data_IF_871249946707
#
_entry.id   IF_871249946707
#
_cell.length_a   1.000
_cell.length_b   1.000
_cell.length_c   1.000
_cell.angle_alpha   90.00
_cell.angle_beta   90.00
_cell.angle_gamma   90.00
#
_symmetry.space_group_name_H-M   'P 1'
#
loop_
_entity.id
_entity.type
_entity.pdbx_description
1 polymer ?
#
# COMPACT_ATOMS: atom_id res chain seq x y z
N UNK A 1 61.44 26.43 -3.47
CA UNK A 1 60.07 26.14 -2.54
C UNK A 1 59.98 24.97 -2.68
N UNK A 2 59.42 23.75 -1.67
CA UNK A 2 59.15 22.60 -1.59
C UNK A 2 57.68 22.71 -0.75
N UNK A 3 56.95 22.35 -1.32
CA UNK A 3 55.54 21.68 -0.76
C UNK A 3 55.44 20.32 -1.11
N UNK A 4 55.65 19.81 0.12
CA UNK A 4 55.59 18.21 0.36
C UNK A 4 53.73 17.81 0.17
N UNK A 5 54.10 16.37 -0.47
CA UNK A 5 52.55 15.36 -0.92
C UNK A 5 52.14 14.91 0.77
N UNK A 6 51.00 14.91 1.28
CA UNK A 6 50.60 14.42 2.49
C UNK A 6 50.70 12.65 2.53
N UNK A 7 51.63 11.81 3.54
CA UNK A 7 51.40 10.60 3.85
C UNK A 7 50.32 9.77 3.74
N UNK A 8 50.12 8.54 3.01
CA UNK A 8 49.38 7.73 3.49
C UNK A 8 49.30 7.14 4.26
N UNK A 9 48.84 6.99 5.60
CA UNK A 9 49.00 6.46 6.62
C UNK A 9 47.56 5.27 6.54
N UNK A 10 48.76 3.73 5.68
CA UNK A 10 47.55 2.39 5.83
C UNK A 10 47.51 2.19 7.09
N UNK A 11 46.25 1.97 7.75
CA UNK A 11 45.98 1.58 9.09
C UNK A 11 45.33 0.14 8.84
N UNK A 12 46.16 -0.82 9.57
CA UNK A 12 46.83 -2.35 9.48
C UNK A 12 45.39 -2.57 10.12
N UNK A 13 44.52 -3.40 9.91
CA UNK A 13 43.28 -3.93 10.57
C UNK A 13 43.69 -4.74 11.81
N UNK A 14 43.05 -4.12 12.76
CA UNK A 14 43.35 -5.58 14.30
C UNK A 14 43.13 -6.75 13.65
N UNK A 15 44.42 -7.77 14.15
CA UNK A 15 43.63 -9.15 14.04
C UNK A 15 42.03 -9.68 14.58
N UNK A 16 41.84 -10.58 13.96
CA UNK A 16 40.66 -10.92 14.52
C UNK A 16 40.87 -12.04 15.42
N UNK A 17 40.24 -11.94 16.75
CA UNK A 17 40.55 -12.87 17.54
C UNK A 17 39.75 -14.71 17.97
N UNK A 18 41.21 -15.03 17.96
CA UNK A 18 40.74 -16.82 18.07
C UNK A 18 39.92 -17.05 18.29
N UNK A 19 39.39 -18.37 17.70
CA UNK A 19 38.15 -19.07 18.43
C UNK A 19 38.16 -19.29 19.41
N UNK A 20 39.09 -19.33 20.30
CA UNK A 20 38.53 -19.72 21.46
C UNK A 20 38.66 -18.45 22.49
N UNK A 21 39.09 -17.55 22.16
CA UNK A 21 38.45 -15.94 22.80
C UNK A 21 37.27 -15.72 22.53
N UNK A 22 36.53 -16.36 21.29
CA UNK A 22 35.38 -16.13 21.23
C UNK A 22 34.42 -16.93 21.89
N UNK A 23 34.94 -18.38 22.41
CA UNK A 23 34.19 -19.23 23.50
C UNK A 23 34.00 -18.44 24.84
N UNK A 24 35.14 -18.28 24.89
CA UNK A 24 35.46 -17.58 26.27
C UNK A 24 34.29 -16.38 26.83
N UNK A 25 34.77 -15.76 25.57
CA UNK A 25 33.78 -14.22 25.72
C UNK A 25 32.14 -15.04 25.83
N UNK A 26 31.68 -16.43 24.99
CA UNK A 26 30.18 -16.38 24.59
C UNK A 26 29.91 -17.39 26.15
N UNK A 27 30.78 -17.80 26.60
CA UNK A 27 31.03 -18.38 28.00
C UNK A 27 30.40 -17.38 29.39
N UNK A 28 31.31 -16.50 29.40
CA UNK A 28 30.50 -14.97 29.87
C UNK A 28 29.52 -14.30 29.88
N UNK A 29 28.65 -14.69 29.05
CA UNK A 29 27.46 -13.74 28.81
C UNK A 29 26.21 -14.83 28.71
N UNK A 30 26.42 -16.07 29.48
CA UNK A 30 25.11 -16.78 29.47
C UNK A 30 25.07 -16.76 30.69
N UNK A 31 25.17 -15.64 31.84
CA UNK A 31 24.70 -15.88 33.27
C UNK A 31 24.25 -14.30 33.48
N UNK A 32 23.76 -13.75 32.35
CA UNK A 32 23.29 -12.56 32.67
C UNK A 32 21.94 -11.99 32.43
N UNK A 33 21.02 -12.05 33.22
CA UNK A 33 19.57 -11.63 33.25
C UNK A 33 19.60 -10.48 31.75
N UNK A 34 18.44 -10.97 30.92
CA UNK A 34 17.94 -10.29 29.44
C UNK A 34 17.53 -8.59 30.19
N UNK A 35 18.26 -7.72 30.18
CA UNK A 35 17.88 -6.39 30.21
C UNK A 35 17.47 -5.67 28.86
N UNK A 36 16.74 -5.58 28.85
CA UNK A 36 15.61 -4.77 28.28
C UNK A 36 16.78 -3.38 27.49
N UNK A 37 17.20 -3.43 26.63
CA UNK A 37 18.27 -2.07 26.52
C UNK A 37 17.49 -1.01 25.21
N UNK A 38 16.49 -1.49 24.66
CA UNK A 38 16.13 -0.75 23.78
C UNK A 38 14.61 -0.12 24.64
N UNK A 39 14.66 0.01 25.91
CA UNK A 39 13.46 0.59 26.80
C UNK A 39 13.81 1.98 27.54
N UNK A 40 15.62 2.12 27.30
CA UNK A 40 16.03 2.85 28.10
C UNK A 40 16.49 4.12 27.60
N UNK A 41 16.26 4.58 26.09
CA UNK A 41 16.40 5.57 25.22
C UNK A 41 15.69 6.74 25.84
N UNK A 42 15.87 7.68 26.76
CA UNK A 42 15.07 8.69 27.00
C UNK A 42 14.26 9.59 25.56
N UNK A 43 14.69 9.64 24.40
CA UNK A 43 14.50 10.38 23.53
C UNK A 43 12.78 9.61 22.72
N UNK A 44 13.09 8.35 23.24
CA UNK A 44 11.99 7.47 22.15
C UNK A 44 10.94 7.68 23.48
N UNK A 45 11.55 7.43 24.44
CA UNK A 45 9.99 7.44 25.82
C UNK A 45 9.51 8.40 25.58
N UNK A 46 10.07 10.09 25.33
CA UNK A 46 9.78 11.02 25.14
C UNK A 46 8.91 11.30 24.29
N UNK A 47 9.67 11.00 23.02
CA UNK A 47 8.41 10.98 21.45
C UNK A 47 6.90 10.21 21.82
N UNK A 48 7.02 9.11 21.94
CA UNK A 48 5.87 8.06 22.60
C UNK A 48 5.14 8.82 23.86
N UNK A 49 5.80 9.09 24.75
CA UNK A 49 4.83 10.05 25.47
C UNK A 49 4.40 11.07 25.59
N UNK A 50 5.37 11.74 24.65
CA UNK A 50 4.45 12.99 23.95
C UNK A 50 3.00 12.57 23.18
N UNK A 51 3.36 11.57 22.13
CA UNK A 51 2.27 11.43 20.93
C UNK A 51 0.79 10.59 21.96
N UNK A 52 1.20 9.97 23.32
CA UNK A 52 0.09 9.26 23.78
C UNK A 52 -0.40 10.84 24.75
N UNK A 53 0.21 11.43 24.67
CA UNK A 53 -0.50 13.05 26.39
C UNK A 53 -1.16 13.46 25.02
N UNK A 54 -0.91 13.51 23.54
CA UNK A 54 -1.78 14.51 22.82
C UNK A 54 -2.51 13.89 22.12
N UNK A 55 -2.78 12.70 22.51
CA UNK A 55 -4.31 11.68 22.04
C UNK A 55 -5.35 12.05 23.43
N UNK A 56 -4.76 11.73 24.36
CA UNK A 56 -5.35 11.62 25.48
C UNK A 56 -6.12 13.41 25.24
N UNK A 57 -5.20 14.68 25.52
CA UNK A 57 -5.60 15.81 26.12
C UNK A 57 -6.59 16.12 24.61
N UNK A 58 -5.94 16.14 23.55
CA UNK A 58 -7.25 16.33 21.97
C UNK A 58 -8.57 15.45 22.48
N UNK A 59 -8.45 14.24 23.04
CA UNK A 59 -9.69 13.01 23.45
C UNK A 59 -10.32 14.19 24.50
N UNK A 60 -10.08 14.00 25.25
CA UNK A 60 -10.27 15.17 26.67
C UNK A 60 -11.58 16.45 26.28
N UNK A 61 -10.58 17.09 25.87
CA UNK A 61 -11.23 18.36 25.22
C UNK A 61 -12.19 18.28 24.45
N UNK A 62 -12.31 17.39 23.42
CA UNK A 62 -13.35 16.96 22.70
C UNK A 62 -14.43 16.76 23.43
N UNK A 63 -14.38 15.71 24.09
CA UNK A 63 -15.40 15.15 24.86
C UNK A 63 -16.07 15.95 25.74
N UNK A 64 -15.38 17.32 26.45
CA UNK A 64 -15.72 18.03 27.21
C UNK A 64 -16.61 19.15 26.36
N UNK A 65 -16.23 19.08 25.22
CA UNK A 65 -17.20 19.94 24.31
C UNK A 65 -18.30 19.77 24.00
N UNK A 66 -18.50 18.60 23.42
CA UNK A 66 -19.48 17.93 23.63
C UNK A 66 -20.23 17.62 24.65
N UNK A 67 -20.50 17.56 25.75
CA UNK A 67 -20.86 17.33 27.07
C UNK A 67 -21.87 18.85 27.61
N UNK A 68 -21.10 20.19 27.12
CA UNK A 68 -21.66 21.48 27.71
C UNK A 68 -22.41 21.85 26.28
N UNK A 69 -22.37 21.09 24.94
CA UNK A 69 -23.29 21.69 24.45
C UNK A 69 -24.87 20.58 24.25
N UNK A 70 -25.62 20.16 25.35
CA UNK A 70 -26.46 18.64 25.48
C UNK A 70 -28.09 19.56 25.92
N UNK A 71 -28.21 20.17 24.86
CA UNK A 71 -29.65 20.82 24.81
C UNK A 71 -30.27 21.77 23.75
N UNK A 72 -30.43 21.16 22.46
CA UNK A 72 -31.23 22.02 21.62
C UNK A 72 -31.80 20.72 20.80
N UNK A 73 -33.43 20.69 20.64
CA UNK A 73 -34.18 20.22 20.03
C UNK A 73 -33.53 19.84 18.20
N UNK A 74 -33.95 18.62 18.03
CA UNK A 74 -34.13 18.23 16.89
C UNK A 74 -34.88 19.15 15.53
N UNK A 75 -34.53 19.64 14.90
CA UNK A 75 -34.59 20.55 13.75
C UNK A 75 -34.29 19.83 12.62
N UNK A 76 -34.91 19.53 11.29
CA UNK A 76 -35.05 18.71 10.16
C UNK A 76 -34.12 20.45 9.79
N UNK A 77 -33.03 20.54 9.29
CA UNK A 77 -32.66 21.25 8.46
C UNK A 77 -31.61 20.87 7.48
N UNK A 78 -31.58 20.75 6.03
CA UNK A 78 -30.64 20.39 5.36
C UNK A 78 -29.31 22.09 5.14
N UNK A 79 -28.75 21.46 5.87
CA UNK A 79 -27.45 22.62 6.02
C UNK A 79 -26.21 21.86 5.60
N UNK A 80 -25.24 22.63 4.88
CA UNK A 80 -24.10 21.89 4.10
C UNK A 80 -23.49 21.53 5.81
N UNK A 81 -23.61 20.33 5.74
CA UNK A 81 -22.64 19.22 6.96
C UNK A 81 -21.19 19.90 6.87
N UNK A 82 -20.88 20.45 8.02
CA UNK A 82 -19.88 21.02 8.13
C UNK A 82 -18.37 20.02 9.27
N UNK A 83 -18.88 18.59 8.51
CA UNK A 83 -18.11 17.37 9.38
C UNK A 83 -17.11 17.03 7.97
N UNK A 84 -15.97 17.51 8.47
CA UNK A 84 -14.75 17.09 7.64
C UNK A 84 -14.54 15.56 7.24
N UNK A 85 -15.36 14.89 7.79
CA UNK A 85 -15.15 13.21 7.28
C UNK A 85 -16.92 12.94 7.60
N UNK A 86 -17.23 12.61 6.26
CA UNK A 86 -18.52 12.28 5.13
C UNK A 86 -18.95 10.76 6.46
N UNK A 87 -20.10 10.42 6.49
CA UNK A 87 -20.64 9.39 7.47
C UNK A 87 -20.65 7.95 6.18
N UNK A 88 -20.39 6.62 6.48
CA UNK A 88 -20.15 5.61 6.19
C UNK A 88 -21.54 5.62 5.07
N UNK A 89 -22.83 6.03 5.06
CA UNK A 89 -23.95 5.69 4.13
C UNK A 89 -23.44 6.81 3.34
N UNK A 90 -22.90 7.99 3.23
CA UNK A 90 -23.04 9.29 2.38
C UNK A 90 -22.09 8.61 1.72
N UNK A 91 -20.78 7.66 1.99
CA UNK A 91 -19.50 7.54 1.68
C UNK A 91 -19.91 6.75 0.25
N UNK A 92 -20.84 5.33 0.75
CA UNK A 92 -21.17 4.45 -0.30
C UNK A 92 -21.86 5.10 -0.52
N UNK A 93 -22.88 6.03 -0.85
CA UNK A 93 -24.01 6.66 -2.22
C UNK A 93 -22.36 7.36 -2.92
N UNK A 94 -21.44 7.63 -2.40
CA UNK A 94 -20.70 8.75 -3.36
C UNK A 94 -20.04 7.72 -4.17
N UNK A 95 -19.77 6.26 -3.51
CA UNK A 95 -19.28 5.01 -4.69
C UNK A 95 -20.10 4.32 -5.29
N UNK A 96 -21.60 4.55 -5.13
CA UNK A 96 -22.69 4.56 -6.03
C UNK A 96 -22.20 5.32 -7.18
N UNK A 97 -22.49 6.40 -7.13
CA UNK A 97 -22.13 7.42 -8.15
C UNK A 97 -20.78 7.47 -8.79
N UNK A 98 -19.87 7.05 -8.27
CA UNK A 98 -18.54 7.13 -8.92
C UNK A 98 -18.70 5.75 -9.68
N UNK A 99 -19.25 4.59 -9.59
CA UNK A 99 -19.77 3.67 -10.27
C UNK A 99 -20.53 3.70 -11.75
N UNK A 100 -21.61 4.48 -11.57
CA UNK A 100 -22.13 5.72 -12.52
C UNK A 100 -21.76 6.05 -13.68
N UNK A 101 -20.58 6.74 -13.53
CA UNK A 101 -19.40 8.18 -13.55
C UNK A 101 -18.87 7.04 -14.63
N UNK A 102 -17.83 5.82 -14.24
CA UNK A 102 -17.00 4.53 -14.99
C UNK A 102 -17.65 3.79 -15.83
N UNK A 103 -18.83 3.12 -15.81
CA UNK A 103 -19.77 3.01 -16.19
C UNK A 103 -19.93 4.07 -17.80
N UNK A 104 -20.08 5.03 -17.04
CA UNK A 104 -20.21 6.05 -18.73
C UNK A 104 -19.19 6.48 -19.57
N UNK A 105 -17.95 6.62 -18.86
CA UNK A 105 -16.90 7.05 -19.43
C UNK A 105 -16.58 6.38 -20.67
N UNK A 106 -16.27 6.82 -21.46
CA UNK A 106 -15.59 6.26 -22.68
C UNK A 106 -14.20 5.67 -22.21
N UNK A 107 -13.85 4.52 -23.15
CA UNK A 107 -13.35 3.78 -22.89
C UNK A 107 -11.33 4.27 -23.28
N UNK A 108 -11.21 5.41 -24.22
CA UNK A 108 -10.08 5.87 -24.12
C UNK A 108 -9.74 6.80 -22.86
N UNK A 109 -10.71 6.94 -22.02
CA UNK A 109 -11.05 7.95 -20.83
C UNK A 109 -10.16 6.69 -19.84
N UNK A 110 -10.58 6.09 -19.69
CA UNK A 110 -10.83 4.86 -18.79
C UNK A 110 -9.21 4.30 -18.70
N UNK A 111 -9.18 4.20 -20.26
CA UNK A 111 -7.50 3.62 -20.69
C UNK A 111 -6.53 4.58 -19.97
N UNK A 112 -6.65 5.84 -20.20
CA UNK A 112 -5.62 7.01 -19.88
C UNK A 112 -5.48 6.97 -18.42
N UNK A 113 -6.94 7.02 -17.67
CA UNK A 113 -6.95 6.70 -16.50
C UNK A 113 -6.64 5.80 -15.66
N UNK A 114 -6.41 4.31 -16.51
CA UNK A 114 -5.55 3.11 -16.01
C UNK A 114 -3.93 3.42 -16.27
N UNK A 115 -3.71 3.75 -17.63
CA UNK A 115 -2.37 4.05 -17.78
C UNK A 115 -1.63 5.33 -17.03
N UNK A 116 -2.05 6.22 -16.71
CA UNK A 116 -1.42 6.80 -15.56
C UNK A 116 -1.80 5.93 -14.11
N UNK A 117 -2.88 5.70 -13.55
CA UNK A 117 -2.94 4.65 -12.37
C UNK A 117 -1.42 3.42 -12.49
N UNK A 118 -1.39 3.03 -13.54
CA UNK A 118 -0.41 2.06 -13.68
C UNK A 118 1.57 2.92 -13.56
N UNK A 119 1.50 3.96 -14.18
CA UNK A 119 2.34 4.55 -14.18
C UNK A 119 2.63 4.98 -12.48
N UNK A 120 1.82 5.39 -11.87
CA UNK A 120 1.89 5.87 -10.36
C UNK A 120 2.62 4.63 -9.63
N UNK A 121 1.66 3.65 -9.57
CA UNK A 121 2.06 2.28 -9.06
C UNK A 121 3.52 1.92 -9.38
N UNK A 122 3.68 1.73 -10.41
CA UNK A 122 5.00 1.59 -11.20
C UNK A 122 6.49 2.18 -10.66
N UNK A 123 5.73 3.18 -10.26
CA UNK A 123 6.66 4.18 -9.37
C UNK A 123 7.33 4.21 -8.14
N UNK A 124 6.11 3.57 -7.47
CA UNK A 124 5.97 3.14 -5.57
C UNK A 124 6.96 1.95 -6.34
N UNK A 125 6.85 0.96 -6.71
CA UNK A 125 7.38 -0.35 -7.02
C UNK A 125 9.04 0.01 -7.13
N UNK A 126 9.39 0.78 -8.32
CA UNK A 126 10.95 1.66 -8.69
C UNK A 126 11.09 2.08 -7.31
N UNK A 127 10.93 2.92 -6.35
CA UNK A 127 10.77 3.17 -5.14
C UNK A 127 11.56 2.26 -4.11
N UNK A 128 10.32 1.49 -4.48
CA UNK A 128 10.34 0.47 -2.99
C UNK A 128 11.75 -0.81 -3.55
N UNK A 129 12.39 -1.02 -4.32
CA UNK A 129 13.35 -1.37 -5.17
C UNK A 129 14.61 -0.91 -5.08
N UNK A 130 15.26 0.46 -5.28
CA UNK A 130 15.82 1.46 -4.65
C UNK A 130 16.38 1.50 -3.04
N UNK A 131 15.03 1.39 -2.48
CA UNK A 131 15.42 2.09 -1.16
C UNK A 131 15.88 0.41 -0.83
N UNK A 132 15.21 -0.98 -1.12
CA UNK A 132 15.18 -1.85 -0.36
C UNK A 132 16.18 -2.15 -0.73
N UNK A 133 17.14 -2.06 -1.43
CA UNK A 133 18.17 -2.95 -2.20
C UNK A 133 19.20 -1.77 -2.00
N UNK A 134 19.42 -0.87 -1.47
CA UNK A 134 20.44 -0.01 -1.25
C UNK A 134 20.32 0.67 0.14
N UNK A 135 19.43 0.70 1.12
CA UNK A 135 19.61 0.58 2.62
C UNK A 135 20.24 0.06 3.14
N UNK A 136 21.71 0.17 3.97
CA UNK A 136 21.90 -0.47 4.84
C UNK A 136 21.58 -1.09 6.14
N UNK A 137 21.42 -2.28 6.88
CA UNK A 137 21.03 -3.17 7.33
C UNK A 137 21.40 -2.39 8.97
N UNK A 138 22.23 -1.20 9.35
CA UNK A 138 22.50 -0.97 10.35
C UNK A 138 21.41 -0.14 10.51
N UNK A 139 20.79 0.86 10.16
CA UNK A 139 19.92 1.52 10.81
C UNK A 139 18.44 1.77 10.71
N UNK A 140 17.84 1.09 10.09
CA UNK A 140 16.23 0.62 9.88
C UNK A 140 15.71 -0.88 9.45
N UNK A 141 14.70 -1.22 9.98
CA UNK A 141 14.30 -2.34 9.35
C UNK A 141 13.87 -2.02 7.86
N UNK A 142 14.49 -2.51 6.94
CA UNK A 142 13.95 -1.96 5.58
C UNK A 142 12.67 -1.90 5.36
N UNK A 143 11.97 -3.21 5.44
CA UNK A 143 10.25 -3.16 5.28
C UNK A 143 9.80 -1.93 5.98
N UNK A 144 10.15 -1.40 6.99
CA UNK A 144 9.32 -0.59 7.39
C UNK A 144 9.40 1.44 6.62
N UNK A 145 10.58 1.53 6.17
CA UNK A 145 11.13 2.70 5.21
C UNK A 145 10.03 2.16 3.99
N UNK A 146 10.17 1.50 3.60
CA UNK A 146 9.11 0.68 2.31
C UNK A 146 7.77 1.10 2.62
N UNK A 147 6.82 0.20 3.57
CA UNK A 147 5.68 0.49 4.11
C UNK A 147 5.47 2.18 4.42
N UNK A 148 6.35 3.26 4.78
CA UNK A 148 6.13 4.08 5.05
C UNK A 148 5.84 5.19 3.84
N UNK A 149 6.81 5.16 2.23
CA UNK A 149 6.94 6.05 1.30
C UNK A 149 6.17 5.77 0.16
N UNK A 150 5.59 4.07 0.58
CA UNK A 150 4.95 3.36 -0.64
C UNK A 150 3.03 4.46 -0.86
N UNK A 151 2.26 4.71 -0.02
CA UNK A 151 0.98 4.70 0.32
C UNK A 151 1.07 6.41 -0.44
N UNK A 152 2.13 7.71 -0.66
CA UNK A 152 1.73 8.46 -1.61
C UNK A 152 1.59 8.66 -2.96
N UNK A 153 2.16 7.11 -3.73
CA UNK A 153 1.39 7.04 -4.59
C UNK A 153 0.03 7.04 -5.10
N UNK A 154 -0.55 5.70 -3.67
CA UNK A 154 -1.95 5.87 -4.24
C UNK A 154 -2.82 7.12 -3.55
N UNK A 155 -2.39 7.99 -3.14
CA UNK A 155 -2.65 9.32 -2.77
C UNK A 155 -2.38 9.74 -4.20
N UNK A 156 -1.56 10.08 -4.75
CA UNK A 156 -1.56 10.74 -6.37
C UNK A 156 -2.85 9.77 -7.63
N UNK A 157 -2.89 8.67 -7.79
CA UNK A 157 -4.00 8.01 -8.42
C UNK A 157 -5.10 8.31 -7.73
N UNK A 158 -5.65 8.65 -6.93
CA UNK A 158 -7.11 9.10 -6.26
C UNK A 158 -7.07 10.40 -6.65
N UNK A 159 -6.12 10.90 -6.43
CA UNK A 159 -6.48 12.69 -6.34
C UNK A 159 -5.90 13.18 -7.35
N UNK A 160 -5.56 12.45 -8.76
CA UNK A 160 -5.39 13.05 -10.08
C UNK A 160 -6.47 12.68 -11.07
N UNK A 161 -7.65 11.55 -10.52
CA UNK A 161 -8.37 10.89 -11.33
C UNK A 161 -7.50 9.68 -11.89
N UNK A 162 -7.10 9.15 -11.55
CA UNK A 162 -6.04 7.57 -12.13
C UNK A 162 -7.11 7.01 -11.66
N UNK A 163 -7.21 5.25 -12.30
CA UNK A 163 -7.93 4.65 -12.11
C UNK A 163 -6.98 3.21 -12.06
N UNK A 164 -7.35 2.23 -10.78
CA UNK A 164 -6.89 0.78 -10.55
C UNK A 164 -7.77 -0.07 -10.53
N UNK A 165 -7.52 -1.40 -11.26
CA UNK A 165 -8.27 -2.48 -11.56
C UNK A 165 -8.84 -2.72 -10.19
N UNK A 166 -7.61 -2.68 -8.99
CA UNK A 166 -8.16 -2.98 -7.72
C UNK A 166 -8.98 -1.67 -6.91
N UNK A 167 -8.95 -0.91 -7.27
CA UNK A 167 -9.93 0.17 -6.51
C UNK A 167 -11.32 -0.27 -7.10
N UNK A 168 -11.50 0.00 -8.69
CA UNK A 168 -12.40 0.02 -9.62
C UNK A 168 -13.03 -1.42 -8.95
N UNK A 169 -12.40 -2.43 -8.78
CA UNK A 169 -13.04 -3.74 -8.15
C UNK A 169 -14.32 -3.89 -7.40
N UNK A 170 -14.07 -3.21 -5.96
CA UNK A 170 -15.26 -2.78 -5.42
C UNK A 170 -16.70 -1.66 -5.91
N UNK A 171 -15.77 -0.94 -6.77
CA UNK A 171 -16.93 0.65 -7.06
C UNK A 171 -17.70 -0.20 -7.94
N UNK A 172 -17.07 -0.83 -8.90
CA UNK A 172 -18.63 -1.53 -10.01
C UNK A 172 -18.90 -2.76 -9.44
N UNK A 173 -18.33 -3.79 -8.97
CA UNK A 173 -19.24 -4.53 -8.12
C UNK A 173 -20.63 -3.79 -7.56
N UNK A 174 -20.41 -2.62 -6.42
CA UNK A 174 -21.28 -1.89 -5.78
C UNK A 174 -22.36 -1.52 -6.61
N UNK A 175 -21.76 -0.93 -7.71
CA UNK A 175 -23.00 -0.48 -8.56
C UNK A 175 -23.49 -1.11 -9.39
N UNK A 176 -22.92 -2.80 -9.35
CA UNK A 176 -23.85 -3.97 -9.76
C UNK A 176 -25.10 -4.11 -8.95
N UNK A 177 -24.29 -4.44 -7.46
CA UNK A 177 -25.68 -4.63 -6.62
C UNK A 177 -26.46 -3.57 -6.37
N UNK A 178 -26.03 -2.40 -6.27
CA UNK A 178 -27.59 -1.13 -6.66
C UNK A 178 -28.56 -1.18 -7.91
N UNK A 179 -27.65 -1.95 -8.68
CA UNK A 179 -28.71 -2.10 -10.31
C UNK A 179 -28.70 -1.29 -11.25
N UNK A 180 -27.55 -0.51 -11.00
CA UNK A 180 -27.08 0.91 -11.76
C UNK A 180 -25.85 0.58 -12.68
N UNK A 181 -25.23 -0.42 -12.38
CA UNK A 181 -23.92 -1.19 -13.48
C UNK A 181 -24.79 -2.18 -13.60
N UNK A 182 -24.49 -2.90 -15.14
CA UNK A 182 -24.76 -4.09 -15.35
C UNK A 182 -23.31 -4.63 -15.10
N UNK A 183 -23.42 -6.50 -15.02
CA UNK A 183 -22.33 -6.58 -14.91
C UNK A 183 -20.96 -6.80 -16.63
N UNK A 184 -21.48 -6.45 -17.01
CA UNK A 184 -20.86 -6.51 -18.50
C UNK A 184 -19.95 -4.95 -18.79
N UNK A 185 -20.70 -4.07 -17.91
CA UNK A 185 -20.36 -2.84 -17.95
C UNK A 185 -18.94 -3.20 -16.25
N UNK A 186 -19.10 -3.39 -15.47
CA UNK A 186 -18.29 -4.16 -14.44
C UNK A 186 -16.78 -5.01 -15.32
N UNK A 187 -17.21 -5.82 -16.11
CA UNK A 187 -16.07 -6.81 -16.94
C UNK A 187 -15.53 -5.97 -17.97
N UNK A 188 -15.95 -5.02 -18.44
CA UNK A 188 -15.32 -4.15 -19.43
C UNK A 188 -14.19 -2.98 -18.84
N UNK A 189 -14.81 -2.29 -17.39
CA UNK A 189 -14.18 -1.63 -16.90
C UNK A 189 -13.08 -2.24 -16.03
N UNK A 190 -12.97 -3.35 -15.80
CA UNK A 190 -12.10 -4.16 -15.14
C UNK A 190 -10.85 -4.71 -16.26
N UNK A 191 -11.45 -4.82 -17.15
CA UNK A 191 -10.55 -5.07 -18.35
C UNK A 191 -9.80 -4.14 -18.84
N UNK A 192 -10.42 -2.96 -18.83
CA UNK A 192 -9.50 -1.68 -19.69
C UNK A 192 -8.64 -1.41 -18.93
N UNK A 193 -9.03 -1.14 -17.43
CA UNK A 193 -8.56 -0.70 -16.42
C UNK A 193 -7.09 -1.55 -16.02
N UNK A 194 -7.25 -2.90 -16.03
CA UNK A 194 -6.32 -4.21 -15.53
C UNK A 194 -4.92 -3.95 -17.07
N UNK A 195 -5.61 -4.25 -18.27
CA UNK A 195 -4.85 -3.54 -19.51
C UNK A 195 -3.97 -2.76 -19.28
N UNK A 196 -4.30 -1.26 -18.88
CA UNK A 196 -3.73 0.65 -19.13
C UNK A 196 -2.96 -0.08 -17.71
N UNK A 197 -2.97 -0.69 -16.83
CA UNK A 197 -2.42 -0.56 -15.54
C UNK A 197 -0.95 -1.64 -15.93
N UNK A 198 -1.41 -2.54 -16.49
CA UNK A 198 -0.12 -3.39 -16.83
C UNK A 198 0.85 -2.27 -18.16
N UNK A 199 0.12 -1.97 -18.73
CA UNK A 199 0.87 -1.00 -20.02
C UNK A 199 1.74 0.51 -18.80
N UNK A 200 1.25 1.00 -17.95
CA UNK A 200 1.61 2.33 -17.20
C UNK A 200 2.60 1.20 -16.88
N UNK A 201 2.59 0.14 -15.84
CA UNK A 201 3.56 -0.30 -14.96
C UNK A 201 5.22 -0.70 -16.04
N UNK A 202 4.53 -1.09 -17.29
CA UNK A 202 5.73 -1.41 -17.61
C UNK A 202 6.55 -0.54 -18.64
N UNK A 203 6.01 0.77 -18.91
CA UNK A 203 6.28 2.27 -19.04
C UNK A 203 7.79 2.31 -18.17
N UNK A 204 7.46 1.93 -16.59
CA UNK A 204 8.33 2.13 -15.68
C UNK A 204 9.41 1.66 -16.02
N UNK A 205 9.00 0.52 -15.98
CA UNK A 205 10.06 -0.62 -15.77
C UNK A 205 11.30 -0.14 -16.97
N UNK A 206 10.58 0.02 -17.98
CA UNK A 206 11.41 0.56 -19.19
C UNK A 206 12.24 1.76 -18.92
N UNK A 207 11.26 2.48 -18.21
CA UNK A 207 12.40 3.97 -18.27
C UNK A 207 12.93 3.70 -16.78
N UNK A 208 12.80 2.81 -16.05
CA UNK A 208 13.58 2.52 -14.77
C UNK A 208 15.19 1.87 -15.32
N UNK A 209 14.89 0.89 -16.44
CA UNK A 209 16.40 0.34 -17.07
C UNK A 209 16.85 1.45 -18.21
N UNK A 210 16.15 2.29 -19.27
CA UNK A 210 16.84 3.39 -20.02
C UNK A 210 17.85 4.20 -19.07
N UNK A 211 16.99 5.01 -17.85
CA UNK A 211 18.19 5.90 -16.93
C UNK A 211 18.99 4.92 -16.10
N UNK A 212 18.92 3.72 -15.80
CA UNK A 212 19.95 3.18 -15.41
C UNK A 212 19.77 3.28 -13.49
N UNK A 213 18.43 3.52 -13.33
CA UNK A 213 17.55 3.10 -11.80
C UNK A 213 17.69 1.45 -10.98
N UNK A 214 17.53 0.33 -12.09
CA UNK A 214 18.26 -0.64 -11.56
C UNK A 214 19.85 -0.75 -11.43
N UNK A 215 20.50 -0.41 -11.17
CA UNK A 215 21.91 -0.36 -10.85
C UNK A 215 21.88 -0.31 -8.88
N UNK A 216 22.93 -0.96 -8.63
CA UNK A 216 23.59 -1.14 -7.30
C UNK A 216 22.30 -2.02 -6.72
N UNK A 217 21.90 -2.12 -5.49
CA UNK A 217 21.49 -3.55 -4.72
C UNK A 217 19.80 -3.57 -5.69
N UNK A 218 19.27 -2.47 -6.37
CA UNK A 218 17.97 -2.80 -6.87
C UNK A 218 17.66 -4.05 -7.90
N UNK A 219 18.37 -4.11 -8.36
CA UNK A 219 18.85 -5.16 -9.42
C UNK A 219 18.32 -6.72 -8.86
N UNK A 220 19.30 -6.58 -7.27
CA UNK A 220 19.42 -7.76 -6.88
C UNK A 220 17.81 -7.91 -6.36
N UNK A 221 17.68 -7.04 -5.58
CA UNK A 221 16.44 -7.17 -4.45
C UNK A 221 15.03 -6.90 -5.59
N UNK A 222 15.30 -7.16 -6.83
CA UNK A 222 13.99 -7.01 -7.98
C UNK A 222 14.40 -8.77 -7.94
N UNK A 223 14.88 -9.19 -8.02
CA UNK A 223 15.25 -10.73 -8.23
C UNK A 223 15.09 -11.54 -6.97
N UNK A 224 15.06 -11.09 -5.97
CA UNK A 224 15.08 -11.68 -4.76
C UNK A 224 13.52 -11.73 -4.59
N UNK A 225 12.94 -10.23 -4.65
CA UNK A 225 11.59 -10.64 -4.42
C UNK A 225 10.57 -11.17 -5.75
N UNK A 226 11.02 -10.85 -7.07
CA UNK A 226 10.37 -11.96 -7.66
C UNK A 226 10.11 -13.78 -7.20
N UNK A 227 11.28 -13.80 -6.92
CA UNK A 227 11.70 -15.51 -6.61
C UNK A 227 10.51 -15.39 -5.46
N UNK A 228 10.80 -14.71 -4.50
CA UNK A 228 9.70 -14.82 -3.24
C UNK A 228 8.71 -14.98 -3.47
N UNK A 229 7.73 -14.27 -4.77
CA UNK A 229 6.67 -14.13 -4.40
C UNK A 229 5.92 -15.57 -5.79
N UNK A 230 7.32 -16.01 -6.48
CA UNK A 230 7.02 -16.92 -7.40
C UNK A 230 6.73 -18.28 -6.14
N UNK A 231 7.56 -18.26 -5.22
CA UNK A 231 7.49 -19.42 -4.22
C UNK A 231 6.44 -19.77 -3.01
N UNK A 232 5.17 -18.78 -3.34
CA UNK A 232 4.18 -19.42 -2.49
C UNK A 232 3.21 -20.17 -3.48
N UNK A 233 2.18 -21.47 -2.59
CA UNK A 233 1.44 -22.30 -3.35
C UNK A 233 0.58 -20.84 -3.98
N UNK A 234 -0.66 -21.34 -5.09
CA UNK A 234 -1.38 -21.18 -5.85
C UNK A 234 -2.34 -20.69 -4.84
N UNK A 235 -3.02 -21.27 -4.48
CA UNK A 235 -4.33 -20.74 -3.44
C UNK A 235 -3.45 -19.95 -1.75
N UNK A 236 -2.46 -20.34 -1.42
CA UNK A 236 -1.48 -19.22 -0.66
C UNK A 236 -1.90 -17.39 -1.28
N UNK A 237 -1.39 -17.78 -2.54
CA UNK A 237 -1.04 -16.44 -3.34
C UNK A 237 -2.63 -16.27 -3.68
N UNK A 238 -3.56 -16.20 -3.88
CA UNK A 238 -4.98 -15.76 -3.94
C UNK A 238 -5.24 -15.11 -2.82
N UNK A 239 -4.98 -16.25 -1.47
CA UNK A 239 -5.55 -15.40 0.12
C UNK A 239 -4.73 -14.32 0.00
N UNK A 240 -3.47 -14.16 -0.25
CA UNK A 240 -2.64 -13.03 -0.03
C UNK A 240 -3.13 -11.22 -1.05
N UNK A 241 -3.88 -12.30 -2.06
CA UNK A 241 -4.63 -11.42 -2.81
C UNK A 241 -5.95 -10.93 -2.12
N UNK A 242 -6.57 -11.25 -1.38
CA UNK A 242 -8.10 -11.24 -1.02
C UNK A 242 -7.33 -9.99 0.15
N UNK A 243 -6.54 -10.53 0.78
CA UNK A 243 -6.30 -9.81 2.36
C UNK A 243 -6.05 -8.19 1.59
N UNK A 244 -5.20 -8.51 0.44
CA UNK A 244 -4.32 -7.12 0.02
C UNK A 244 -5.26 -6.18 -0.64
N UNK A 245 -6.24 -6.89 -1.48
CA UNK A 245 -7.59 -6.11 -1.96
C UNK A 245 -8.57 -5.72 -1.05
N UNK A 246 -8.49 -6.31 0.06
CA UNK A 246 -9.46 -5.72 1.16
C UNK A 246 -8.56 -4.43 1.90
N UNK A 247 -8.09 -4.49 2.25
CA UNK A 247 -7.17 -2.66 2.48
C UNK A 247 -7.21 -1.70 1.73
N UNK A 248 -6.57 -2.51 0.49
CA UNK A 248 -6.66 -1.58 -1.08
C UNK A 248 -8.11 -0.73 -0.55
N UNK A 249 -9.24 -1.34 -0.77
CA UNK A 249 -10.49 -1.05 -0.91
C UNK A 249 -11.06 -0.20 0.30
N UNK A 250 -10.34 -0.78 1.38
CA UNK A 250 -10.81 0.44 2.32
C UNK A 250 -10.00 1.51 1.89
N UNK A 251 -8.61 1.28 2.03
CA UNK A 251 -7.93 2.56 1.46
C UNK A 251 -8.80 3.56 0.69
N UNK A 252 -9.16 3.03 -0.59
CA UNK A 252 -10.20 4.13 -1.16
C UNK A 252 -11.43 4.41 -0.43
N UNK A 253 -12.19 3.99 0.14
CA UNK A 253 -13.21 3.90 0.93
C UNK A 253 -12.56 5.07 2.36
N UNK A 254 -11.66 5.09 2.80
CA UNK A 254 -11.26 6.17 3.77
C UNK A 254 -10.97 7.24 3.70
N UNK A 255 -10.64 7.30 2.13
CA UNK A 255 -10.23 8.16 1.27
C UNK A 255 -11.54 9.23 0.73
N UNK A 256 -12.45 8.34 0.30
CA UNK A 256 -14.03 8.88 -0.38
C UNK A 256 -14.32 9.86 1.04
N UNK A 257 -14.45 9.23 2.03
CA UNK A 257 -14.97 9.65 3.19
C UNK A 257 -14.53 10.92 3.80
N UNK A 258 -13.08 11.14 3.77
CA UNK A 258 -12.30 12.33 4.11
C UNK A 258 -12.40 13.40 3.53
N UNK A 259 -12.48 14.59 3.09
CA UNK A 259 -13.03 15.92 2.70
C UNK A 259 -11.72 16.53 2.69
N UNK A 260 -11.02 16.51 3.70
CA UNK A 260 -9.66 17.26 3.26
C UNK A 260 -8.10 16.69 3.06
N UNK A 261 -7.50 16.96 2.43
CA UNK A 261 -5.88 16.34 1.64
C UNK A 261 -4.97 15.67 3.16
N UNK A 262 -5.30 16.20 3.72
CA UNK A 262 -4.54 15.49 5.16
C UNK A 262 -5.38 13.90 5.35
N UNK A 263 -6.56 14.52 5.65
CA UNK A 263 -7.36 13.01 5.88
C UNK A 263 -6.90 11.78 5.08
N UNK A 264 -7.59 12.69 3.74
CA UNK A 264 -7.30 11.56 2.59
C UNK A 264 -6.15 10.81 2.72
N UNK A 265 -4.77 11.92 2.80
CA UNK A 265 -3.42 10.83 2.86
C UNK A 265 -3.51 9.95 3.66
N UNK A 266 -4.37 10.34 5.15
CA UNK A 266 -4.21 9.27 6.31
C UNK A 266 -5.17 7.94 6.16
N UNK A 267 -6.10 8.19 5.38
CA UNK A 267 -6.91 7.36 5.57
C UNK A 267 -6.47 5.99 3.98
N UNK A 268 -5.95 6.76 3.23
CA UNK A 268 -5.15 5.87 2.55
C UNK A 268 -3.33 5.62 2.91
N UNK A 269 -2.82 6.05 3.72
CA UNK A 269 -1.45 5.65 4.50
C UNK A 269 -1.53 4.47 5.16
N UNK A 270 -1.99 4.16 6.03
CA UNK A 270 -2.12 2.79 7.10
C UNK A 270 -3.09 1.38 6.40
N UNK A 271 -3.94 1.56 5.80
CA UNK A 271 -4.22 0.27 5.07
C UNK A 271 -3.10 -0.27 4.09
N UNK A 272 -2.55 0.92 3.66
CA UNK A 272 -1.45 0.55 1.97
C UNK A 272 0.03 -0.02 3.06
N UNK A 273 0.49 1.07 4.22
CA UNK A 273 1.36 0.15 5.17
C UNK A 273 1.16 -1.05 5.49
N UNK A 274 0.10 -1.66 6.04
CA UNK A 274 -0.04 -2.77 6.64
C UNK A 274 -0.10 -3.58 5.64
N UNK A 275 -0.67 -3.86 4.44
CA UNK A 275 -0.24 -4.83 3.66
C UNK A 275 0.33 -5.18 3.28
N UNK A 276 1.44 -4.09 2.87
CA UNK A 276 2.96 -4.25 2.51
C UNK A 276 3.55 -4.69 3.52
N UNK A 277 3.58 -4.04 4.79
CA UNK A 277 4.43 -4.98 6.10
C UNK A 277 3.94 -6.07 6.21
N UNK A 278 2.68 -6.19 6.01
CA UNK A 278 2.33 -8.18 6.06
C UNK A 278 3.23 -9.37 5.05
N UNK A 279 3.43 -8.30 4.22
CA UNK A 279 3.36 -9.19 3.07
C UNK A 279 2.34 -9.58 2.09
N UNK A 280 1.27 -9.47 1.73
CA UNK A 280 -0.19 -9.39 0.83
C UNK A 280 0.99 -8.76 -0.33
N UNK A 281 -0.17 -9.56 -1.38
CA UNK A 281 -0.08 -9.53 -2.63
C UNK A 281 -0.74 -8.63 -3.42
N UNK A 282 -0.67 -7.51 -4.28
CA UNK A 282 -1.36 -6.69 -4.77
C UNK A 282 -1.20 -6.69 -6.53
N UNK A 283 -1.89 -7.36 -7.25
CA UNK A 283 -1.97 -7.36 -8.79
C UNK A 283 -1.22 -6.51 -9.74
N UNK A 284 -2.05 -5.05 -9.13
CA UNK A 284 -0.98 -4.13 -10.12
C UNK A 284 0.51 -3.62 -9.54
N UNK A 285 0.59 -3.75 -8.00
CA UNK A 285 1.96 -3.75 -8.02
C UNK A 285 3.24 -4.92 -8.88
N UNK A 286 2.31 -6.13 -8.81
CA UNK A 286 3.31 -7.29 -8.92
C UNK A 286 3.19 -7.30 -10.74
N UNK A 287 2.21 -6.07 -11.92
CA UNK A 287 2.57 -5.80 -12.91
C UNK A 287 3.80 -4.78 -13.23
N UNK A 288 4.36 -4.26 -11.83
CA UNK A 288 5.67 -3.83 -12.35
C UNK A 288 6.68 -4.79 -11.63
N UNK A 289 6.69 -5.42 -10.64
CA UNK A 289 7.94 -5.85 -9.84
C UNK A 289 8.08 -7.32 -10.37
N UNK A 290 7.01 -7.93 -11.34
CA UNK A 290 7.27 -8.92 -12.05
C UNK A 290 8.73 -9.08 -12.89
N UNK A 291 7.68 -8.32 -13.76
CA UNK A 291 8.61 -8.15 -15.14
C UNK A 291 10.21 -7.90 -14.58
N UNK A 292 10.12 -6.23 -13.45
CA UNK A 292 11.38 -6.13 -13.29
C UNK A 292 12.73 -6.99 -12.69
N UNK A 293 11.98 -8.15 -11.66
CA UNK A 293 12.71 -8.92 -11.24
C UNK A 293 13.33 -10.26 -12.68
N UNK A 294 12.37 -10.47 -13.54
CA UNK A 294 12.09 -11.18 -14.68
C UNK A 294 13.63 -10.39 -15.62
N UNK A 295 13.44 -9.35 -15.97
CA UNK A 295 14.41 -8.81 -16.92
C UNK A 295 15.60 -8.14 -16.13
N UNK A 296 15.71 -8.21 -14.64
CA UNK A 296 17.13 -8.05 -14.43
C UNK A 296 17.73 -9.68 -13.95
N UNK A 297 17.20 -10.98 -14.29
CA UNK A 297 17.97 -12.21 -14.66
C UNK A 297 17.42 -13.04 -13.78
N UNK A 298 16.10 -12.98 -13.13
CA UNK A 298 15.43 -13.83 -12.38
C UNK A 298 15.39 -15.16 -13.29
N UNK A 299 15.51 -16.41 -12.81
CA UNK A 299 15.78 -17.41 -13.64
C UNK A 299 14.17 -18.65 -13.53
N UNK A 300 12.94 -17.30 -14.12
CA UNK A 300 11.99 -17.84 -14.44
C UNK A 300 11.46 -16.99 -15.60
N UNK A 301 10.56 -17.73 -16.29
CA UNK A 301 9.93 -17.71 -16.73
C UNK A 301 8.67 -16.91 -17.22
N UNK A 302 8.23 -15.76 -18.42
CA UNK A 302 7.34 -15.22 -18.44
C UNK A 302 6.11 -15.89 -17.56
N UNK A 303 5.73 -17.61 -18.18
CA UNK A 303 4.91 -18.27 -18.05
C UNK A 303 4.64 -18.76 -16.56
N UNK A 304 5.92 -19.04 -15.63
CA UNK A 304 6.20 -18.81 -13.92
C UNK A 304 5.42 -17.53 -13.72
N UNK A 305 5.82 -16.32 -14.26
CA UNK A 305 5.62 -14.96 -12.83
C UNK A 305 4.12 -14.92 -13.13
N UNK A 306 3.48 -15.65 -14.54
CA UNK A 306 2.01 -15.66 -15.08
C UNK A 306 0.80 -16.55 -13.85
N UNK A 307 1.40 -17.31 -13.91
CA UNK A 307 0.74 -18.85 -13.59
C UNK A 307 1.09 -18.80 -11.66
N UNK A 308 2.16 -18.58 -11.26
CA UNK A 308 2.80 -18.52 -9.76
C UNK A 308 2.08 -17.26 -9.19
N UNK A 309 1.78 -16.30 -9.92
CA UNK A 309 1.76 -15.22 -8.91
C UNK A 309 0.51 -14.33 -9.72
N UNK A 310 0.96 -13.45 -10.71
CA UNK A 310 0.02 -12.83 -11.50
C UNK A 310 -1.77 -12.86 -11.32
N UNK A 311 -2.29 -13.86 -11.87
CA UNK A 311 -3.54 -14.71 -12.06
C UNK A 311 -3.74 -15.22 -10.80
N UNK A 312 -3.34 -15.97 -9.84
CA UNK A 312 -3.88 -16.14 -8.59
C UNK A 312 -4.01 -14.72 -7.46
N UNK A 313 -3.28 -13.45 -7.63
CA UNK A 313 -3.48 -12.53 -6.78
C UNK A 313 -4.76 -11.52 -7.17
N UNK A 314 -4.76 -12.02 -9.19
CA UNK A 314 -5.90 -10.92 -9.53
C UNK A 314 -6.99 -11.64 -9.24
N UNK A 315 -7.01 -13.07 -9.05
CA UNK A 315 -8.29 -13.68 -8.60
C UNK A 315 -8.74 -12.97 -7.23
N UNK A 316 -7.76 -13.62 -6.22
CA UNK A 316 -7.76 -12.94 -4.94
C UNK A 316 -8.37 -11.47 -4.96
N UNK A 317 -7.69 -10.48 -5.94
CA UNK A 317 -8.09 -9.10 -5.21
C UNK A 317 -9.15 -8.73 -5.89
N UNK A 318 -9.64 -9.58 -7.51
CA UNK A 318 -11.30 -9.81 -7.86
C UNK A 318 -12.02 -10.09 -6.61
N UNK A 319 -12.15 -11.25 -6.03
CA UNK A 319 -12.69 -11.61 -4.95
C UNK A 319 -12.83 -10.58 -3.58
N UNK A 320 -12.12 -10.23 -3.30
CA UNK A 320 -12.03 -9.28 -1.85
C UNK A 320 -12.72 -8.08 -2.62
N UNK A 321 -12.76 -7.35 -4.21
CA UNK A 321 -13.40 -6.16 -4.23
C UNK A 321 -14.90 -6.39 -4.14
N UNK A 322 -15.14 -7.44 -5.04
CA UNK A 322 -16.49 -7.82 -5.35
C UNK A 322 -17.48 -8.43 -4.02
N UNK A 323 -16.51 -9.53 -3.59
CA UNK A 323 -17.65 -10.24 -2.55
C UNK A 323 -17.23 -9.53 -1.03
N UNK A 324 -16.42 -9.43 -1.16
CA UNK A 324 -15.88 -8.69 0.73
C UNK A 324 -16.12 -7.63 0.66
N UNK A 325 -15.70 -6.68 0.27
CA UNK A 325 -15.69 -5.23 -0.36
C UNK A 325 -16.83 -5.23 -0.49
N UNK A 326 -17.48 -5.23 -1.86
CA UNK A 326 -18.57 -5.04 -2.97
C UNK A 326 -19.99 -5.64 -2.27
N UNK A 327 -19.62 -6.72 -2.19
CA UNK A 327 -21.46 -6.71 -1.65
C UNK A 327 -21.52 -6.71 0.31
N UNK A 328 -20.62 -6.58 0.90
CA UNK A 328 -20.26 -6.06 1.84
C UNK A 328 -20.81 -5.09 2.83
N UNK A 329 -20.66 -4.01 1.79
CA UNK A 329 -20.72 -2.48 2.18
C UNK A 329 -22.33 -2.49 1.24
N UNK A 330 -22.63 -3.00 0.58
CA UNK A 330 -24.46 -3.07 -0.74
C UNK A 330 -25.21 -4.14 0.80
N UNK A 331 -24.75 -4.96 1.52
CA UNK A 331 -25.71 -5.31 2.54
C UNK A 331 -25.69 -4.49 3.82
N UNK A 332 -24.36 -3.49 4.02
CA UNK A 332 -24.70 -2.75 4.71
C UNK A 332 -25.20 -1.34 4.79
N UNK A 333 -25.07 -1.19 3.49
CA UNK A 333 -25.99 0.36 3.56
C UNK A 333 -26.76 0.69 2.07
N UNK A 334 -26.23 -0.41 1.20
CA UNK A 334 -27.62 -0.68 0.13
C UNK A 334 -28.55 -1.50 -0.44
N UNK A 335 -29.18 -1.72 -1.26
CA UNK A 335 -30.34 -2.48 -1.62
C UNK A 335 -29.87 -3.84 -1.66
N UNK A 336 -29.28 -4.72 -1.28
CA UNK A 336 -28.56 -5.89 -0.79
C UNK A 336 -28.97 -6.26 0.85
N UNK A 337 -29.28 -5.39 1.25
CA UNK A 337 -29.16 -5.78 3.03
C UNK A 337 -30.94 -5.12 3.14
N UNK A 338 -31.65 -4.39 2.27
CA UNK A 338 -33.27 -4.00 2.81
C UNK A 338 -34.02 -5.27 2.63
N UNK A 339 -34.46 -5.52 3.38
CA UNK A 339 -35.93 -6.29 2.67
C UNK A 339 -37.19 -5.89 2.20
N UNK A 340 -36.97 -6.67 0.91
CA UNK A 340 -37.94 -6.27 0.22
C UNK A 340 -39.56 -5.94 1.01
N UNK A 341 -39.85 -4.79 1.22
CA UNK A 341 -41.26 -4.24 2.03
C UNK A 341 -42.01 -4.20 0.68
#
# INVERSE_FOLDING_TARGET
MALSAPAFVVATKPALPTLEARADAAAKSRGQPFVNGYSEDPSVKYALTCMAATFTVAGALRWRKQRRGGGVRRAAGEGPSTAVVASPQETYQEIVDKSEYLRDQAWLKTFHAGFMGGCYVGMAGLLSLVIGGNVTHEFINQKAIFAALFPINLLLVLQTGGQLFTGNSATMAIGVYEGKCKVKDLVRNWCIAYVANICGCLLIDVVARYTGMFTAGAADMAIHTVMKKCGSTFGQTVVKGIMCNWLVCMAVWLCTMAKDLSGKMVGVWFPISMFIAIGFEHSVANMFILPAGLFSGAPLTLWDILIKNLIPVTIGNAIAGAFVVGAGMSYSFGKLGKKDE
#
